data_IF_516257171794
#
_entry.id   IF_516257171794
#
_cell.length_a   1.000
_cell.length_b   1.000
_cell.length_c   1.000
_cell.angle_alpha   90.00
_cell.angle_beta   90.00
_cell.angle_gamma   90.00
#
_symmetry.space_group_name_H-M   'P 1'
#
loop_
_entity.id
_entity.type
_entity.pdbx_description
1 polymer ?
#
# COMPACT_ATOMS: atom_id res chain seq x y z
N UNK A 1 3.37 -7.76 5.62
CA UNK A 1 3.14 -6.54 6.44
C UNK A 1 1.33 -5.83 5.68
N UNK A 2 0.66 -5.46 7.13
CA UNK A 2 -0.56 -5.32 6.47
C UNK A 2 -0.79 -3.55 6.56
N UNK A 3 -1.30 -2.95 5.53
CA UNK A 3 -1.21 -1.41 5.50
C UNK A 3 -2.51 -1.04 5.25
N UNK A 4 -3.54 -0.89 6.54
CA UNK A 4 -5.18 -0.77 5.57
C UNK A 4 -5.02 0.75 5.51
N UNK A 5 -6.29 0.97 4.72
CA UNK A 5 -7.16 2.24 4.18
C UNK A 5 -7.52 2.93 5.54
N UNK A 6 -8.01 4.24 5.88
CA UNK A 6 -8.68 4.56 6.65
C UNK A 6 -9.88 3.71 7.23
N UNK A 7 -10.03 4.11 8.33
CA UNK A 7 -11.20 3.57 9.61
C UNK A 7 -10.41 1.38 9.54
N UNK A 8 -9.43 1.50 8.99
CA UNK A 8 -8.70 0.25 9.30
C UNK A 8 -9.39 -1.01 8.04
N UNK A 9 -9.03 -2.52 7.92
CA UNK A 9 -9.82 -3.13 7.30
C UNK A 9 -10.66 -4.38 8.87
N UNK A 10 -11.97 -4.34 8.03
CA UNK A 10 -12.63 -4.93 9.18
C UNK A 10 -12.63 -6.54 8.95
N UNK A 11 -13.22 -7.23 10.13
CA UNK A 11 -12.80 -8.55 9.50
C UNK A 11 -13.30 -9.61 8.72
N UNK A 12 -13.95 -8.65 7.05
CA UNK A 12 -13.90 -9.68 6.38
C UNK A 12 -13.45 -9.32 5.24
N UNK A 13 -12.68 -8.20 5.58
CA UNK A 13 -11.56 -7.46 4.55
C UNK A 13 -10.78 -8.60 4.57
N UNK A 14 -10.57 -8.42 2.75
CA UNK A 14 -9.06 -9.28 2.09
C UNK A 14 -7.76 -9.52 3.08
N UNK A 15 -6.93 -8.09 3.39
CA UNK A 15 -6.75 -7.75 4.17
C UNK A 15 -6.28 -8.80 5.60
N UNK A 16 -7.31 -8.29 6.56
CA UNK A 16 -7.43 -9.39 7.53
C UNK A 16 -7.84 -10.85 7.07
N UNK A 17 -8.38 -11.04 6.43
CA UNK A 17 -8.64 -12.77 6.15
C UNK A 17 -6.94 -13.37 6.34
N UNK A 18 -6.28 -12.15 4.66
CA UNK A 18 -5.15 -12.50 4.51
C UNK A 18 -4.33 -12.61 5.77
N UNK A 19 -4.12 -12.00 7.00
CA UNK A 19 -3.47 -11.46 7.91
C UNK A 19 -3.97 -13.08 8.90
N UNK A 20 -5.10 -13.29 9.29
CA UNK A 20 -5.13 -14.53 10.28
C UNK A 20 -4.68 -15.87 9.03
N UNK A 21 -5.00 -16.02 8.18
CA UNK A 21 -3.93 -16.96 7.01
C UNK A 21 -2.87 -17.13 7.09
N UNK A 22 -1.98 -15.97 7.79
CA UNK A 22 -0.73 -16.26 8.07
C UNK A 22 -0.17 -16.49 9.21
N UNK A 23 -0.97 -15.50 10.37
CA UNK A 23 -0.87 -15.52 11.76
C UNK A 23 0.40 -14.82 12.35
N UNK A 24 1.45 -15.17 13.03
CA UNK A 24 2.46 -14.73 13.14
C UNK A 24 3.56 -13.95 11.91
N UNK A 25 3.69 -14.83 11.07
CA UNK A 25 4.07 -13.85 9.49
C UNK A 25 3.68 -12.54 8.94
N UNK A 26 2.08 -12.60 9.50
CA UNK A 26 1.74 -11.48 9.22
C UNK A 26 1.61 -10.13 10.42
N UNK A 27 2.63 -8.81 10.00
CA UNK A 27 2.35 -7.19 10.89
C UNK A 27 1.56 -6.43 10.46
N UNK A 28 0.14 -6.20 11.12
CA UNK A 28 -0.09 -5.26 11.15
C UNK A 28 0.53 -3.78 11.78
N UNK A 29 0.60 -2.78 10.70
CA UNK A 29 0.94 -1.26 11.30
C UNK A 29 -0.57 -0.80 12.41
N UNK A 30 -0.16 0.01 13.66
CA UNK A 30 -0.69 0.59 14.58
C UNK A 30 -0.62 1.72 14.40
N UNK A 31 -0.98 3.05 14.13
CA UNK A 31 -0.96 3.80 14.25
C UNK A 31 -2.22 4.79 15.00
N UNK A 32 -1.93 5.94 15.74
CA UNK A 32 -2.69 6.36 17.00
C UNK A 32 -4.23 6.31 16.40
N UNK A 33 -4.49 6.73 15.49
CA UNK A 33 -5.82 7.12 15.02
C UNK A 33 -5.98 5.95 13.68
N UNK A 34 -7.36 5.18 13.19
CA UNK A 34 -7.61 5.09 11.96
C UNK A 34 -8.53 5.75 11.45
N UNK A 35 -9.40 6.78 12.58
CA UNK A 35 -10.64 7.41 11.65
C UNK A 35 -10.04 8.81 11.47
N UNK A 36 -9.36 9.72 12.18
CA UNK A 36 -8.06 10.63 12.24
C UNK A 36 -6.42 10.60 11.94
N UNK A 37 -6.64 9.62 10.54
CA UNK A 37 -5.46 9.72 9.99
C UNK A 37 -4.22 10.58 10.07
N UNK A 38 -3.36 10.77 10.72
CA UNK A 38 -2.29 11.92 10.87
C UNK A 38 -0.76 11.27 9.32
N UNK A 39 -0.46 11.52 8.54
CA UNK A 39 0.46 11.09 7.72
C UNK A 39 2.24 10.96 8.46
N UNK A 40 2.47 11.82 9.34
CA UNK A 40 3.21 11.33 10.24
C UNK A 40 3.58 10.44 10.89
N UNK A 41 2.22 10.39 12.20
CA UNK A 41 2.05 9.01 12.54
C UNK A 41 2.01 7.49 11.82
N UNK A 42 1.23 7.59 10.70
CA UNK A 42 1.10 6.47 9.77
C UNK A 42 2.54 6.24 9.21
N UNK A 43 3.40 7.44 9.04
CA UNK A 43 4.34 6.86 8.25
C UNK A 43 5.36 6.08 9.89
N UNK A 44 5.41 7.10 10.80
CA UNK A 44 6.13 6.18 12.04
C UNK A 44 5.70 5.30 12.30
N UNK A 45 4.37 4.27 12.14
CA UNK A 45 3.58 3.48 12.40
C UNK A 45 4.54 2.44 11.26
N UNK A 46 4.18 2.75 10.13
CA UNK A 46 4.84 2.14 9.02
C UNK A 46 6.44 1.69 9.64
N UNK A 47 7.45 2.64 10.00
CA UNK A 47 8.57 2.07 10.39
C UNK A 47 9.37 0.97 11.86
N UNK A 48 8.05 1.69 12.67
CA UNK A 48 8.23 0.92 13.97
C UNK A 48 7.20 -0.84 13.49
N UNK A 49 7.05 -1.11 12.69
CA UNK A 49 6.22 -2.15 12.15
C UNK A 49 7.83 -2.94 11.04
N UNK A 50 8.12 -2.42 10.49
CA UNK A 50 9.05 -2.61 9.56
C UNK A 50 10.24 -3.05 10.50
N UNK A 51 10.69 -2.35 11.55
CA UNK A 51 11.46 -2.78 12.19
C UNK A 51 11.49 -3.97 13.45
N UNK A 52 10.03 -4.36 13.65
CA UNK A 52 9.27 -5.40 14.05
C UNK A 52 9.85 -6.88 13.48
N UNK A 53 10.36 -6.47 12.20
CA UNK A 53 10.18 -7.83 11.42
C UNK A 53 11.63 -8.11 11.36
N UNK A 54 11.85 -9.73 11.18
CA UNK A 54 13.01 -10.50 11.22
C UNK A 54 14.05 -10.52 9.97
N UNK A 55 13.12 -10.28 8.87
CA UNK A 55 13.61 -10.36 7.69
C UNK A 55 12.28 -9.15 6.16
N UNK A 56 13.40 -8.20 5.80
CA UNK A 56 12.13 -7.62 4.68
C UNK A 56 10.96 -8.20 4.64
N UNK A 57 9.98 -7.39 4.67
CA UNK A 57 8.70 -7.52 4.77
C UNK A 57 8.27 -6.98 3.65
N UNK A 58 6.94 -7.68 2.65
CA UNK A 58 6.57 -7.19 2.23
C UNK A 58 5.22 -6.12 2.17
N UNK A 59 5.39 -5.22 1.83
CA UNK A 59 3.81 -4.25 2.35
C UNK A 59 3.29 -4.26 1.31
N UNK A 60 1.76 -4.10 2.02
CA UNK A 60 0.38 -5.08 1.65
C UNK A 60 -0.25 -3.76 2.18
N UNK A 61 -0.27 -3.31 1.23
CA UNK A 61 -1.29 -1.54 0.85
C UNK A 61 -2.89 -1.65 0.63
N UNK A 62 -3.63 -0.94 0.78
CA UNK A 62 -4.76 -0.46 0.91
C UNK A 62 -5.46 0.85 1.15
N UNK A 63 -5.54 1.57 -0.56
CA UNK A 63 -7.05 2.32 -0.34
C UNK A 63 -5.66 3.83 0.71
N UNK A 64 -5.69 4.42 1.41
CA UNK A 64 -5.20 5.35 2.11
C UNK A 64 -3.93 4.94 2.54
N UNK A 65 -3.84 3.30 3.05
CA UNK A 65 -2.41 3.15 3.14
C UNK A 65 -1.47 2.99 2.31
N UNK A 66 -2.06 3.16 0.66
CA UNK A 66 -1.51 3.18 -0.41
C UNK A 66 -0.56 4.75 -0.44
N UNK A 67 -1.24 5.46 -0.27
CA UNK A 67 -0.65 7.13 -0.31
C UNK A 67 0.54 7.02 1.20
N UNK A 68 0.26 6.08 2.41
CA UNK A 68 1.08 6.60 3.59
C UNK A 68 2.40 5.73 2.97
N UNK A 69 2.03 4.26 2.29
CA UNK A 69 3.11 3.58 1.69
C UNK A 69 4.35 4.15 0.53
N UNK A 70 3.22 4.78 0.04
CA UNK A 70 4.05 6.39 -1.54
C UNK A 70 4.71 7.07 0.02
N UNK A 71 4.43 7.63 0.59
CA UNK A 71 5.01 8.81 1.56
C UNK A 71 6.60 8.35 2.44
N UNK A 72 6.43 7.30 3.01
CA UNK A 72 7.16 6.24 3.52
C UNK A 72 8.34 5.69 2.83
N UNK A 73 8.52 5.45 1.52
CA UNK A 73 9.08 4.77 0.61
C UNK A 73 9.87 6.16 0.08
N UNK A 74 9.29 7.51 -0.14
CA UNK A 74 10.01 8.57 -0.57
C UNK A 74 11.00 9.32 0.38
N UNK A 75 10.81 8.94 1.86
CA UNK A 75 11.68 9.52 3.07
C UNK A 75 12.97 8.22 3.23
N UNK A 76 12.19 7.26 3.37
CA UNK A 76 13.39 6.19 3.60
C UNK A 76 14.12 5.54 2.66
N UNK A 77 14.01 6.20 1.30
CA UNK A 77 14.86 6.50 0.32
C UNK A 77 15.63 7.91 0.43
N UNK A 78 14.94 9.01 1.00
CA UNK A 78 16.20 10.01 1.14
C UNK A 78 17.18 9.99 2.04
N UNK A 79 16.57 9.27 3.02
CA UNK A 79 17.61 9.22 4.40
C UNK A 79 18.28 8.03 4.19
N UNK A 80 18.13 6.92 3.31
CA UNK A 80 19.26 5.81 2.87
C UNK A 80 20.12 6.00 1.99
N UNK A 81 20.40 7.58 1.67
CA UNK A 81 21.71 7.50 0.92
C UNK A 81 22.82 6.84 0.34
N UNK A 82 22.74 5.33 0.47
CA UNK A 82 23.63 4.66 0.05
C UNK A 82 23.49 3.49 -0.51
N UNK A 83 24.19 2.78 -0.88
CA UNK A 83 24.01 1.36 -1.93
C UNK A 83 24.26 0.33 -0.13
N UNK A 84 22.63 0.63 -0.06
CA UNK A 84 22.19 -0.91 1.10
C UNK A 84 21.71 -1.59 1.05
N UNK A 85 21.09 -2.88 1.89
CA UNK A 85 19.56 -3.35 1.87
C UNK A 85 18.96 -2.65 1.63
N UNK A 86 17.40 -2.94 1.04
CA UNK A 86 16.53 -2.42 0.95
C UNK A 86 16.00 -2.85 2.65
N UNK A 87 15.03 -2.02 3.29
CA UNK A 87 14.14 -2.07 4.65
C UNK A 87 13.06 -2.68 4.18
N UNK A 88 12.76 -3.10 2.99
CA UNK A 88 11.66 -4.06 2.75
C UNK A 88 11.93 -4.65 1.31
N UNK A 89 11.13 -5.88 1.34
CA UNK A 89 11.19 -6.61 0.55
C UNK A 89 10.62 -6.57 -1.56
N UNK A 90 9.24 -5.63 -1.25
CA UNK A 90 8.68 -5.23 -2.27
C UNK A 90 7.23 -4.09 -1.18
N UNK A 91 6.42 -3.65 -2.00
CA UNK A 91 5.52 -2.83 -2.38
C UNK A 91 4.03 -3.84 -3.06
N UNK A 92 3.07 -3.84 -2.21
CA UNK A 92 1.82 -4.54 -3.60
C UNK A 92 0.91 -3.65 -2.82
N UNK A 93 0.47 -2.56 -3.91
CA UNK A 93 -0.62 -1.38 -3.69
C UNK A 93 -1.72 -1.57 -4.23
N UNK A 94 -3.21 -1.75 -3.22
CA UNK A 94 -3.77 -2.00 -4.03
C UNK A 94 -5.17 -0.97 -3.83
N UNK A 95 -6.19 -0.39 -4.87
CA UNK A 95 -6.64 0.71 -5.18
C UNK A 95 -6.59 2.32 -4.89
N UNK A 96 -5.36 2.47 -5.32
CA UNK A 96 -5.26 3.99 -4.72
C UNK A 96 -6.39 5.00 -4.52
N UNK A 97 -6.58 6.09 -3.56
CA UNK A 97 -7.12 7.22 -3.69
C UNK A 97 -6.74 7.88 -4.19
N UNK A 98 -7.27 9.09 -4.87
CA UNK A 98 -6.71 10.17 -5.30
C UNK A 98 -7.45 11.12 -4.45
N UNK A 99 -6.40 11.97 -3.65
CA UNK A 99 -6.39 13.10 -2.68
C UNK A 99 -7.03 13.99 -3.05
N UNK A 100 -6.85 14.41 -4.48
CA UNK A 100 -7.82 15.61 -5.43
C UNK A 100 -9.38 15.06 -5.77
N UNK A 101 -9.94 14.00 -5.56
CA UNK A 101 -11.18 13.81 -5.79
C UNK A 101 -11.82 14.26 -4.72
N UNK A 102 -12.94 14.64 -5.34
CA UNK A 102 -13.92 15.29 -4.10
C UNK A 102 -14.80 14.32 -3.13
N UNK A 103 -14.69 13.16 -3.87
CA UNK A 103 -15.36 12.35 -2.46
C UNK A 103 -13.64 11.13 -1.53
N UNK A 104 -12.97 12.38 -1.35
CA UNK A 104 -11.41 12.11 -0.52
C UNK A 104 -11.76 12.34 0.59
N UNK A 105 -11.82 11.44 2.06
CA UNK A 105 -12.11 12.34 3.21
C UNK A 105 -11.88 13.03 3.74
N UNK A 106 -12.10 14.10 3.86
CA UNK A 106 -11.96 15.53 5.09
C UNK A 106 -10.79 14.91 5.94
N UNK A 107 -11.33 14.07 6.30
CA UNK A 107 -10.15 13.58 7.76
C UNK A 107 -8.82 13.05 7.06
N UNK A 108 -8.31 12.70 6.53
CA UNK A 108 -7.19 12.44 5.59
C UNK A 108 -7.01 13.90 5.01
N UNK A 109 -7.22 14.79 4.73
CA UNK A 109 -6.73 15.61 3.98
C UNK A 109 -4.86 16.35 4.08
N UNK A 110 -4.39 16.17 5.07
CA UNK A 110 -3.46 15.79 5.37
C UNK A 110 -2.44 14.59 4.50
N UNK A 111 -2.86 13.88 3.80
CA UNK A 111 -2.17 12.81 3.04
C UNK A 111 -2.19 13.51 1.63
N UNK A 112 -0.93 13.26 0.96
CA UNK A 112 -0.50 14.04 -0.63
C UNK A 112 -0.53 12.35 -1.88
N UNK A 113 -0.67 13.11 -3.32
CA UNK A 113 -0.37 12.19 -4.26
C UNK A 113 0.98 11.83 -4.05
N UNK A 114 1.40 10.47 -4.43
CA UNK A 114 2.36 9.90 -4.49
C UNK A 114 3.69 11.37 -5.36
N UNK A 115 4.45 10.95 -4.55
CA UNK A 115 6.12 11.57 -4.77
C UNK A 115 7.00 10.69 -5.77
N UNK A 116 7.68 10.98 -6.53
CA UNK A 116 8.75 10.05 -7.00
C UNK A 116 9.75 9.34 -5.72
N UNK A 117 10.04 8.17 -5.87
CA UNK A 117 10.92 7.63 -5.17
C UNK A 117 11.81 7.70 -5.72
N UNK A 118 13.14 8.06 -4.67
CA UNK A 118 14.11 8.04 -5.53
C UNK A 118 14.75 6.93 -5.99
N UNK A 119 15.10 7.01 -7.58
CA UNK A 119 15.79 5.67 -7.94
C UNK A 119 16.86 5.67 -7.72
N UNK A 120 17.33 4.75 -6.39
CA UNK A 120 18.64 4.31 -6.01
C UNK A 120 19.19 3.00 -7.21
N UNK A 121 20.57 2.79 -6.78
CA UNK A 121 20.85 1.65 -8.30
C UNK A 121 20.16 0.41 -8.38
N UNK A 122 20.13 -0.01 -9.41
CA UNK A 122 19.23 -1.28 -9.68
C UNK A 122 19.54 -2.26 -8.53
N UNK A 123 20.32 -2.47 -7.74
CA UNK A 123 20.35 -3.24 -7.18
C UNK A 123 19.81 -3.15 -5.47
N UNK A 124 19.37 -1.82 -5.52
CA UNK A 124 18.68 -1.52 -4.25
C UNK A 124 17.18 -0.37 -4.15
N UNK A 125 16.62 -1.25 -5.67
CA UNK A 125 15.05 -0.66 -5.92
C UNK A 125 14.15 -1.71 -5.44
N UNK A 126 13.30 -1.05 -4.44
CA UNK A 126 12.36 -1.40 -4.11
C UNK A 126 10.95 -2.20 -5.14
N UNK A 127 10.73 -3.55 -5.52
CA UNK A 127 9.54 -3.79 -6.58
C UNK A 127 8.57 -3.47 -5.85
N UNK A 128 7.42 -2.60 -6.79
CA UNK A 128 6.64 -2.03 -6.49
C UNK A 128 5.41 -2.48 -7.78
N UNK A 129 4.29 -3.43 -7.56
CA UNK A 129 3.27 -3.68 -7.69
C UNK A 129 2.40 -2.63 -7.50
N UNK A 130 0.98 -1.77 -8.25
CA UNK A 130 -0.39 -1.13 -8.04
C UNK A 130 -1.23 -2.11 -9.05
N UNK A 131 -2.25 -2.50 -8.02
CA UNK A 131 -3.16 -3.05 -8.50
C UNK A 131 -4.37 -2.22 -8.38
N UNK A 132 -5.35 -2.03 -9.72
CA UNK A 132 -5.88 -0.85 -10.08
C UNK A 132 -7.29 -1.58 -10.58
N UNK A 133 -8.27 -1.10 -10.09
CA UNK A 133 -9.53 -1.62 -10.78
C UNK A 133 -10.30 -0.86 -11.32
N UNK A 134 -10.74 -0.75 -12.58
CA UNK A 134 -11.42 -0.31 -13.44
C UNK A 134 -12.62 0.84 -13.47
N UNK A 135 -13.87 0.46 -11.99
CA UNK A 135 -14.71 1.15 -11.76
C UNK A 135 -14.35 1.74 -10.28
N UNK A 136 -12.92 1.86 -9.93
CA UNK A 136 -12.57 2.40 -8.04
C UNK A 136 -13.86 3.99 -8.17
N UNK A 137 -14.65 4.10 -7.36
CA UNK A 137 -15.11 5.20 -7.08
C UNK A 137 -14.29 6.83 -6.69
N UNK A 138 -13.29 6.10 -5.99
CA UNK A 138 -11.95 7.02 -5.54
C UNK A 138 -10.53 7.28 -6.14
N UNK A 139 -10.52 6.67 -7.35
CA UNK A 139 -9.37 6.99 -8.33
C UNK A 139 -9.92 6.53 -9.56
N UNK A 140 -9.54 7.55 -10.96
CA UNK A 140 -9.51 6.82 -12.09
C UNK A 140 -8.51 6.12 -12.44
N UNK A 141 -9.09 5.11 -13.70
CA UNK A 141 -7.57 4.57 -13.97
C UNK A 141 -6.42 5.19 -14.61
N UNK A 142 -6.42 6.62 -14.89
CA UNK A 142 -5.28 7.47 -15.26
C UNK A 142 -4.36 7.82 -14.43
N UNK A 143 -5.30 7.86 -13.48
CA UNK A 143 -4.92 9.18 -12.25
C UNK A 143 -4.00 7.63 -11.81
N UNK A 144 -4.82 6.53 -11.11
CA UNK A 144 -3.92 5.56 -10.75
C UNK A 144 -2.72 5.36 -11.35
N UNK A 145 -2.62 5.55 -12.93
CA UNK A 145 -1.76 4.71 -13.55
C UNK A 145 -0.15 5.87 -13.66
N UNK A 146 -0.93 7.16 -13.78
CA UNK A 146 0.00 8.10 -13.32
C UNK A 146 0.96 8.50 -12.23
N UNK A 147 -0.17 7.79 -10.74
CA UNK A 147 0.41 7.47 -9.14
C UNK A 147 1.55 6.37 -9.81
N UNK A 148 1.17 5.03 -10.09
CA UNK A 148 1.87 4.19 -10.38
C UNK A 148 3.60 4.64 -11.30
N UNK A 149 3.29 5.18 -12.58
CA UNK A 149 4.48 6.12 -13.21
C UNK A 149 5.42 6.81 -12.29
N UNK A 150 5.03 7.88 -11.41
CA UNK A 150 5.40 8.38 -10.39
C UNK A 150 6.67 7.49 -9.67
N UNK A 151 5.80 6.53 -9.32
CA UNK A 151 6.29 5.35 -7.92
C UNK A 151 7.51 4.52 -9.15
N UNK A 152 7.58 4.29 -10.09
CA UNK A 152 8.06 3.31 -10.66
C UNK A 152 7.42 1.91 -10.64
N UNK A 153 5.91 2.21 -10.30
CA UNK A 153 5.43 0.43 -9.87
C UNK A 153 5.13 -0.17 -11.12
N UNK A 154 4.47 -1.35 -11.23
CA UNK A 154 4.29 -2.14 -12.50
C UNK A 154 3.27 -1.88 -12.20
N UNK A 155 2.16 -1.83 -12.84
CA UNK A 155 0.18 -1.90 -12.95
C UNK A 155 -0.24 -2.84 -13.14
N UNK A 156 -1.73 -3.09 -12.28
CA UNK A 156 -1.98 -4.53 -13.13
C UNK A 156 -3.37 -3.93 -12.54
N UNK A 157 -4.05 -4.44 -13.84
CA UNK A 157 -5.51 -4.00 -13.75
C UNK A 157 -6.58 -5.55 -13.92
N UNK A 158 -7.18 -5.19 -12.85
CA UNK A 158 -8.17 -6.34 -12.11
C UNK A 158 -9.47 -6.54 -12.42
N UNK A 159 -9.97 -5.76 -13.38
CA UNK A 159 -11.14 -5.31 -14.22
C UNK A 159 -12.01 -4.39 -13.15
N UNK A 160 -13.44 -4.74 -12.99
CA UNK A 160 -14.42 -4.63 -12.61
C UNK A 160 -14.56 -4.45 -10.98
N UNK A 161 -13.81 -3.81 -9.60
CA UNK A 161 -13.97 -4.82 -8.95
C UNK A 161 -14.53 -3.58 -7.62
N UNK A 162 -14.74 -2.67 -7.59
CA UNK A 162 -14.81 -1.32 -7.43
C UNK A 162 -13.74 -0.90 -6.73
N UNK A 163 -13.78 -0.50 -5.46
CA UNK A 163 -12.72 0.23 -4.08
C UNK A 163 -11.79 -1.32 -3.66
N UNK A 164 -12.41 -2.52 -4.46
CA UNK A 164 -11.52 -4.19 -4.19
C UNK A 164 -11.89 -4.18 -2.39
N UNK A 165 -12.78 -3.82 -1.91
CA UNK A 165 -13.42 -3.68 -0.49
C UNK A 165 -14.35 -4.72 0.06
N UNK A 166 -14.56 -4.78 0.83
CA UNK A 166 -16.03 -5.30 1.44
C UNK A 166 -17.63 -4.59 0.51
N UNK A 167 -17.34 -3.24 0.72
CA UNK A 167 -18.35 -2.96 0.22
C UNK A 167 -18.99 -2.71 -0.97
N UNK A 168 -17.84 -3.13 -2.14
CA UNK A 168 -17.48 -3.22 -3.32
C UNK A 168 -17.80 -5.02 -3.80
N UNK A 169 -18.65 -5.61 -2.81
CA UNK A 169 -18.38 -7.07 -2.67
C UNK A 169 -17.25 -8.00 -3.02
N UNK A 170 -16.21 -7.10 -2.49
CA UNK A 170 -14.73 -8.03 -2.54
C UNK A 170 -14.64 -8.92 -0.98
N UNK A 171 -14.69 -9.93 -0.51
CA UNK A 171 -14.25 -10.01 0.75
C UNK A 171 -12.99 -10.31 0.82
N UNK A 172 -12.92 -12.26 0.66
CA UNK A 172 -11.63 -12.82 1.13
C UNK A 172 -10.59 -12.86 0.24
N UNK A 173 -11.28 -12.02 -1.44
CA UNK A 173 -10.45 -11.95 -2.62
C UNK A 173 -9.59 -13.07 -2.83
N UNK A 174 -9.73 -14.13 -3.21
CA UNK A 174 -9.08 -15.60 -3.46
C UNK A 174 -7.81 -15.67 -4.84
N UNK A 175 -8.38 -14.45 -5.56
CA UNK A 175 -7.75 -13.79 -7.23
C UNK A 175 -6.59 -12.82 -6.51
N UNK A 176 -6.76 -12.27 -5.84
CA UNK A 176 -5.83 -10.81 -5.19
C UNK A 176 -4.43 -11.85 -4.63
N UNK A 177 -5.12 -12.97 -3.67
CA UNK A 177 -4.19 -13.82 -2.67
C UNK A 177 -3.19 -14.29 -3.65
N UNK A 178 -3.46 -15.25 -5.04
CA UNK A 178 -2.66 -15.23 -5.99
C UNK A 178 -2.01 -14.57 -6.68
N UNK A 179 -2.70 -13.11 -7.19
CA UNK A 179 -1.17 -12.27 -7.67
C UNK A 179 -0.34 -11.33 -6.70
N UNK A 180 -1.29 -11.68 -4.89
CA UNK A 180 0.68 -11.43 -4.65
C UNK A 180 1.52 -12.75 -4.54
N UNK A 181 1.29 -13.80 -4.11
CA UNK A 181 1.73 -15.06 -4.59
C UNK A 181 2.65 -14.78 -5.27
N UNK A 182 2.00 -14.65 -6.77
CA UNK A 182 3.19 -14.10 -8.19
C UNK A 182 4.04 -13.40 -7.82
N UNK A 183 3.67 -12.36 -7.01
CA UNK A 183 4.78 -11.07 -6.91
C UNK A 183 5.68 -11.13 -6.04
N UNK A 184 5.43 -12.15 -5.05
CA UNK A 184 6.10 -12.28 -3.67
C UNK A 184 7.31 -13.36 -4.59
N UNK A 185 6.43 -14.36 -5.97
CA UNK A 185 7.83 -15.12 -6.10
C UNK A 185 8.69 -14.21 -7.25
N UNK A 186 8.79 -12.76 -7.31
CA UNK A 186 9.51 -12.46 -8.35
C UNK A 186 10.63 -11.36 -7.73
N UNK A 187 10.59 -11.31 -6.19
CA UNK A 187 11.14 -10.87 -5.20
C UNK A 187 12.84 -11.70 -4.45
#
# INVERSE_FOLDING_TARGET
MIVPGIWNSDAEHWQSVWQRERGDDAVRIAPASWGEPDPGDWRDAISRAVASCAEPPVLVAHSLGVLAVADWLAADRADRAGPGETAVAGAFLVAPPDPSAPGFPADASGFTAPRPVPLGTAAGRVPIRMVVSDDDPYCTVDRAVAFADTMGAAVLRVGTLGHVNVASGVGGWPAGRELLRAFEQTL
#
